data_IF_775127647662
#
_entry.id   IF_775127647662
#
_cell.length_a   1.000
_cell.length_b   1.000
_cell.length_c   1.000
_cell.angle_alpha   90.00
_cell.angle_beta   90.00
_cell.angle_gamma   90.00
#
_symmetry.space_group_name_H-M   'P 1'
#
loop_
_entity.id
_entity.type
_entity.pdbx_description
1 polymer ?
#
# COMPACT_ATOMS: atom_id res chain seq x y z
N UNK A 1 17.13 32.77 17.18
CA UNK A 1 16.11 32.35 16.72
C UNK A 1 16.41 30.91 15.89
N UNK A 2 16.53 29.66 16.20
CA UNK A 2 16.41 28.50 15.95
C UNK A 2 15.32 28.24 15.27
N UNK A 3 15.61 26.89 14.06
CA UNK A 3 14.59 25.88 13.64
C UNK A 3 13.26 25.71 14.55
N UNK A 4 13.40 25.54 16.08
CA UNK A 4 12.80 25.24 17.16
C UNK A 4 11.60 26.17 16.92
N UNK A 5 11.86 27.55 16.88
CA UNK A 5 11.53 28.37 17.65
C UNK A 5 10.32 28.67 16.08
N UNK A 6 10.27 28.49 15.01
CA UNK A 6 9.12 28.83 14.07
C UNK A 6 7.84 28.05 14.59
N UNK A 7 6.60 28.83 14.15
CA UNK A 7 5.27 28.55 13.85
C UNK A 7 5.33 26.99 13.28
N UNK A 8 4.21 26.36 13.62
CA UNK A 8 3.94 25.00 13.45
C UNK A 8 3.20 25.02 12.17
N UNK A 9 2.70 25.66 11.60
CA UNK A 9 2.55 26.03 10.21
C UNK A 9 3.43 26.36 9.02
N UNK A 10 4.63 26.79 9.33
CA UNK A 10 5.89 26.61 8.30
C UNK A 10 6.91 25.52 8.28
N UNK A 11 6.37 25.08 10.32
CA UNK A 11 7.34 23.55 9.97
C UNK A 11 6.36 22.62 9.36
N UNK A 12 5.13 22.18 9.32
CA UNK A 12 4.31 21.55 8.62
C UNK A 12 4.44 22.00 7.26
N UNK A 13 4.60 23.20 6.60
CA UNK A 13 4.99 23.22 4.85
C UNK A 13 6.30 23.02 4.72
N UNK A 14 7.55 23.36 5.22
CA UNK A 14 8.76 22.55 5.36
C UNK A 14 8.50 21.31 5.56
N UNK A 15 8.11 20.43 6.45
CA UNK A 15 7.64 18.97 6.77
C UNK A 15 6.41 18.02 5.06
N UNK A 16 6.40 19.17 4.96
CA UNK A 16 5.50 18.47 3.32
C UNK A 16 6.00 18.37 2.11
N UNK A 17 7.70 18.65 2.37
CA UNK A 17 8.31 18.52 1.29
C UNK A 17 9.55 17.40 1.80
N UNK A 18 9.68 17.28 3.01
CA UNK A 18 10.75 15.67 3.88
C UNK A 18 9.45 14.58 3.88
N UNK A 19 10.23 13.39 3.50
CA UNK A 19 9.46 11.81 3.34
C UNK A 19 9.72 11.68 5.32
N UNK A 20 8.81 10.52 4.93
CA UNK A 20 8.57 10.42 6.47
C UNK A 20 10.09 9.91 7.04
N UNK A 21 11.13 9.03 6.63
CA UNK A 21 12.34 8.83 7.26
C UNK A 21 12.84 10.07 7.31
N UNK A 22 13.05 11.26 7.19
CA UNK A 22 14.08 11.93 7.07
C UNK A 22 12.92 13.20 8.55
N UNK A 23 11.62 12.68 8.89
CA UNK A 23 10.87 13.44 9.60
C UNK A 23 11.10 12.13 10.99
N UNK A 24 11.28 11.05 10.72
CA UNK A 24 11.45 10.12 12.26
C UNK A 24 13.03 10.65 12.22
N UNK A 25 14.10 10.62 11.79
CA UNK A 25 15.08 10.64 11.91
C UNK A 25 15.57 12.00 12.89
N UNK A 26 14.82 13.16 12.56
CA UNK A 26 14.74 14.09 13.54
C UNK A 26 14.27 13.94 14.77
N UNK A 27 13.47 12.98 15.48
CA UNK A 27 13.13 12.33 16.45
C UNK A 27 14.51 12.03 17.10
N UNK A 28 15.38 11.95 16.49
CA UNK A 28 16.50 11.10 17.46
C UNK A 28 17.80 12.46 17.07
N UNK A 29 17.72 13.09 16.41
CA UNK A 29 18.88 14.11 16.77
C UNK A 29 19.11 15.00 18.04
N UNK A 30 17.93 15.55 18.67
CA UNK A 30 17.68 16.06 19.98
C UNK A 30 16.31 16.22 20.97
N UNK A 31 16.47 16.67 21.90
CA UNK A 31 15.14 16.84 22.56
C UNK A 31 14.27 17.70 22.02
N UNK A 32 14.81 18.83 21.45
CA UNK A 32 13.66 19.80 20.90
C UNK A 32 13.27 19.19 19.78
N UNK A 33 14.92 19.07 18.77
CA UNK A 33 13.90 18.19 17.49
C UNK A 33 12.71 17.37 17.97
N UNK A 34 12.70 16.26 18.89
CA UNK A 34 12.31 15.22 18.87
C UNK A 34 10.73 15.80 19.31
N UNK A 35 10.45 16.76 19.98
CA UNK A 35 9.21 16.68 20.30
C UNK A 35 8.65 17.59 19.01
N UNK A 36 9.03 18.60 18.09
CA UNK A 36 8.89 19.04 16.85
C UNK A 36 8.38 17.65 16.04
N UNK A 37 9.15 17.15 15.39
CA UNK A 37 9.13 15.54 14.96
C UNK A 37 7.88 15.09 15.20
N UNK A 38 7.79 14.90 16.81
CA UNK A 38 6.61 13.80 17.57
C UNK A 38 5.24 15.09 16.65
N UNK A 39 5.25 16.16 16.87
CA UNK A 39 4.06 16.91 16.28
C UNK A 39 4.18 16.93 14.41
N UNK A 40 5.26 17.41 13.99
CA UNK A 40 4.76 17.06 12.69
C UNK A 40 4.49 15.31 12.31
N UNK A 41 4.73 14.59 12.43
CA UNK A 41 4.78 12.66 12.61
C UNK A 41 2.70 13.22 13.19
N UNK A 42 2.62 13.55 13.96
CA UNK A 42 1.38 13.56 14.12
C UNK A 42 0.07 14.80 13.40
N UNK A 43 0.53 15.24 13.46
CA UNK A 43 0.02 16.39 12.20
C UNK A 43 0.09 15.98 10.50
N UNK A 44 0.85 15.30 10.09
CA UNK A 44 0.91 15.06 8.79
C UNK A 44 0.58 13.73 8.47
N UNK A 45 0.96 12.57 9.44
CA UNK A 45 0.73 11.09 9.15
C UNK A 45 -0.19 10.62 10.30
N UNK A 46 -0.90 11.56 10.89
CA UNK A 46 -1.80 10.71 12.25
C UNK A 46 -0.83 10.02 13.54
N UNK A 47 0.46 10.08 13.25
CA UNK A 47 1.18 8.81 14.18
C UNK A 47 1.70 9.87 15.44
N UNK A 48 0.97 8.96 16.52
CA UNK A 48 1.11 9.74 17.90
C UNK A 48 2.56 8.53 18.50
N UNK A 49 3.40 9.69 18.30
CA UNK A 49 4.75 8.77 19.53
C UNK A 49 4.50 8.92 20.47
N UNK A 50 4.19 9.81 20.93
CA UNK A 50 4.03 10.35 22.80
C UNK A 50 3.48 8.92 23.66
N UNK A 51 2.57 8.15 23.25
CA UNK A 51 2.05 6.82 23.69
C UNK A 51 3.08 6.26 24.57
N UNK A 52 3.34 5.36 25.43
CA UNK A 52 4.11 4.39 25.51
C UNK A 52 4.07 2.83 24.64
N UNK A 53 3.26 2.85 23.62
CA UNK A 53 3.23 1.86 23.09
C UNK A 53 4.41 1.29 22.16
N UNK A 54 5.60 1.13 23.03
CA UNK A 54 7.07 0.09 22.05
C UNK A 54 6.94 -0.75 21.04
N UNK A 55 5.72 -0.85 20.74
CA UNK A 55 6.24 -1.61 19.61
C UNK A 55 5.43 -1.10 18.49
N UNK A 56 4.90 -0.27 18.34
CA UNK A 56 4.27 0.55 17.14
C UNK A 56 5.60 1.68 16.68
N UNK A 57 5.70 1.94 17.89
CA UNK A 57 7.40 3.02 17.80
C UNK A 57 8.19 2.22 16.83
N UNK A 58 8.24 0.71 17.62
CA UNK A 58 9.39 0.21 16.86
C UNK A 58 9.04 -0.33 15.36
N UNK A 59 7.83 -0.54 14.91
CA UNK A 59 7.37 -0.70 13.46
C UNK A 59 8.07 0.65 12.46
N UNK A 60 7.22 1.76 13.37
CA UNK A 60 7.61 3.13 12.36
C UNK A 60 9.05 3.44 12.54
N UNK A 61 9.91 2.73 13.38
CA UNK A 61 11.46 2.74 13.37
C UNK A 61 12.02 2.17 12.34
N UNK A 62 11.73 0.70 11.90
CA UNK A 62 11.62 -0.56 11.38
C UNK A 62 11.03 0.38 9.69
N UNK A 63 10.60 0.66 9.36
CA UNK A 63 9.83 1.45 8.38
C UNK A 63 10.94 2.59 7.89
N UNK A 64 10.86 3.58 8.89
CA UNK A 64 12.22 4.73 8.46
C UNK A 64 13.58 3.89 8.14
N UNK A 65 14.00 2.93 8.75
CA UNK A 65 15.43 2.49 8.76
C UNK A 65 15.31 2.03 7.21
N UNK A 66 14.14 1.08 6.75
CA UNK A 66 14.26 0.41 5.56
C UNK A 66 14.07 1.21 4.17
N UNK A 67 13.12 2.57 4.50
CA UNK A 67 13.16 3.14 3.59
C UNK A 67 14.62 4.47 3.08
N UNK A 68 15.41 5.02 4.43
CA UNK A 68 16.21 5.79 3.95
C UNK A 68 17.81 4.29 3.78
N UNK A 69 17.88 3.28 4.29
CA UNK A 69 18.88 2.09 3.52
C UNK A 69 18.51 0.91 3.26
N UNK A 70 17.34 0.46 3.01
CA UNK A 70 17.06 -0.54 1.61
C UNK A 70 16.94 -0.60 0.59
N UNK A 71 17.87 0.59 0.09
CA UNK A 71 17.75 0.93 -1.67
C UNK A 71 19.70 0.88 -1.34
N UNK A 72 20.43 0.33 -2.20
CA UNK A 72 21.91 0.89 -2.97
C UNK A 72 21.57 1.19 -4.33
N UNK A 73 21.79 2.49 -4.48
CA UNK A 73 21.17 3.12 -5.99
C UNK A 73 19.57 2.47 -5.96
N UNK A 74 19.20 1.63 -7.28
CA UNK A 74 18.01 1.26 -8.08
C UNK A 74 17.64 -0.62 -7.26
N UNK A 75 18.92 -0.39 -6.61
CA UNK A 75 18.59 -1.96 -5.74
C UNK A 75 18.45 -2.31 -4.30
N UNK A 76 17.70 -3.30 -4.34
CA UNK A 76 17.03 -3.01 -2.99
C UNK A 76 18.15 -4.38 -2.42
N UNK A 77 18.71 -3.43 -1.09
CA UNK A 77 19.83 -3.93 0.24
C UNK A 77 19.36 -5.20 0.82
N UNK A 78 19.00 -6.53 0.24
CA UNK A 78 18.66 -7.48 0.84
C UNK A 78 19.33 -7.58 2.49
N UNK A 79 20.08 -7.59 2.79
CA UNK A 79 20.88 -7.52 4.26
C UNK A 79 20.29 -7.03 5.00
N UNK A 80 20.08 -5.76 4.25
CA UNK A 80 19.30 -4.88 5.20
C UNK A 80 17.71 -4.89 6.09
N UNK A 81 16.73 -5.66 4.90
CA UNK A 81 15.52 -5.71 4.73
C UNK A 81 15.21 -7.73 5.61
N UNK A 82 16.84 -8.48 5.73
CA UNK A 82 17.01 -9.11 6.56
C UNK A 82 17.06 -9.21 8.01
N UNK A 83 18.05 -8.05 8.06
CA UNK A 83 18.98 -7.58 9.50
C UNK A 83 17.37 -7.06 10.35
N UNK A 84 16.71 -6.75 9.40
CA UNK A 84 15.16 -5.95 10.27
C UNK A 84 14.23 -6.63 10.42
N UNK A 85 14.15 -7.44 9.34
CA UNK A 85 13.30 -9.11 9.41
C UNK A 85 13.52 -9.29 10.56
N UNK A 86 14.76 -10.12 10.64
CA UNK A 86 14.94 -10.89 12.21
C UNK A 86 14.74 -10.18 13.34
N UNK A 87 15.11 -8.67 13.01
CA UNK A 87 14.95 -7.90 14.36
C UNK A 87 13.55 -7.75 14.91
N UNK A 88 12.82 -7.38 13.91
CA UNK A 88 11.20 -7.79 14.07
C UNK A 88 10.37 -8.81 14.87
N UNK A 89 11.31 -10.03 14.65
CA UNK A 89 10.88 -11.32 14.21
C UNK A 89 10.79 -11.57 15.99
N UNK A 90 12.28 -11.20 16.06
CA UNK A 90 12.73 -11.10 17.23
C UNK A 90 11.81 -10.62 18.74
N UNK A 91 11.85 -9.80 18.27
CA UNK A 91 10.83 -8.41 18.99
C UNK A 91 9.39 -9.18 19.31
N UNK A 92 9.12 -9.63 18.15
CA UNK A 92 7.44 -10.17 17.97
C UNK A 92 7.75 -11.88 19.26
N UNK A 93 8.47 -12.21 19.06
CA UNK A 93 8.79 -13.36 19.68
C UNK A 93 9.19 -13.40 21.24
N UNK A 94 10.46 -12.23 21.53
CA UNK A 94 10.02 -12.19 22.93
C UNK A 94 9.46 -11.61 23.93
N UNK A 95 7.87 -11.21 23.20
CA UNK A 95 6.63 -10.43 23.48
C UNK A 95 5.82 -11.45 23.92
N UNK A 96 5.40 -12.42 22.90
CA UNK A 96 4.64 -13.11 22.77
C UNK A 96 4.98 -14.91 24.26
N UNK A 97 3.89 -14.86 24.85
CA UNK A 97 4.15 -15.90 25.75
C UNK A 97 4.25 -17.40 24.99
N UNK A 98 5.38 -18.48 25.32
CA UNK A 98 4.60 -19.66 25.02
C UNK A 98 3.66 -20.54 24.89
N UNK A 99 3.05 -19.84 25.81
CA UNK A 99 1.31 -20.11 26.07
C UNK A 99 0.57 -19.32 25.23
N UNK A 100 -0.33 -19.59 24.32
CA UNK A 100 -1.12 -18.74 23.50
C UNK A 100 -0.23 -17.54 22.97
N UNK A 101 0.56 -17.98 22.31
CA UNK A 101 1.67 -17.62 20.97
C UNK A 101 0.38 -16.91 19.80
N UNK A 102 -0.19 -17.67 19.91
CA UNK A 102 -1.02 -17.03 18.53
C UNK A 102 -1.94 -15.91 18.62
N UNK A 103 -2.30 -15.74 19.89
CA UNK A 103 -3.21 -14.46 19.86
C UNK A 103 -2.43 -13.06 19.89
N UNK A 104 -1.19 -13.43 20.52
CA UNK A 104 0.07 -12.40 20.54
C UNK A 104 0.96 -11.86 18.80
N UNK A 105 0.94 -13.07 18.05
CA UNK A 105 1.14 -13.16 17.05
C UNK A 105 0.20 -12.42 16.28
N UNK A 106 -1.09 -12.81 16.54
CA UNK A 106 -1.98 -12.28 15.76
C UNK A 106 -1.81 -10.62 15.71
N UNK A 107 -2.19 -10.26 17.65
CA UNK A 107 -1.95 -8.75 17.63
C UNK A 107 -0.65 -8.09 17.00
N UNK A 108 0.39 -8.74 16.93
CA UNK A 108 1.90 -7.72 16.85
C UNK A 108 1.85 -7.77 15.14
N UNK A 109 1.45 -8.88 14.83
CA UNK A 109 1.64 -9.09 12.88
C UNK A 109 0.53 -7.92 12.56
N UNK A 110 -0.91 -7.85 13.11
CA UNK A 110 -2.24 -6.79 12.46
C UNK A 110 -1.43 -5.42 12.92
N UNK A 111 -0.86 -5.18 13.79
CA UNK A 111 -0.34 -3.70 13.99
C UNK A 111 1.37 -3.65 12.86
N UNK A 112 2.11 -4.90 12.94
CA UNK A 112 2.95 -4.71 12.25
C UNK A 112 2.08 -4.27 10.34
N UNK A 113 1.71 -5.50 9.86
CA UNK A 113 0.86 -5.03 8.62
C UNK A 113 0.47 -3.74 8.61
N UNK A 114 -0.43 -3.15 9.40
CA UNK A 114 -0.95 -1.98 9.45
C UNK A 114 -0.40 -0.83 9.35
N UNK A 115 0.66 -0.34 10.03
CA UNK A 115 1.75 0.04 10.23
C UNK A 115 2.58 0.23 8.65
N UNK A 116 3.05 -0.62 8.14
CA UNK A 116 3.79 -0.79 6.72
C UNK A 116 2.64 -0.58 6.15
N UNK A 117 1.46 -1.12 5.64
CA UNK A 117 0.44 -0.48 4.54
C UNK A 117 0.28 0.91 5.11
N UNK A 118 0.06 1.71 5.84
CA UNK A 118 -0.20 2.93 6.33
C UNK A 118 1.25 4.10 5.79
N UNK A 119 2.30 3.32 5.89
CA UNK A 119 3.21 3.74 5.11
C UNK A 119 3.60 3.95 4.17
N UNK A 120 2.97 2.57 3.25
CA UNK A 120 2.75 2.58 1.50
C UNK A 120 1.87 3.64 1.11
N UNK A 121 0.91 3.94 1.69
CA UNK A 121 -0.02 4.51 1.42
C UNK A 121 -0.01 6.16 1.68
N UNK A 122 0.16 6.21 2.90
CA UNK A 122 0.20 8.01 3.49
C UNK A 122 1.95 8.48 3.22
N UNK A 123 2.92 8.49 2.04
CA UNK A 123 3.85 8.97 1.70
C UNK A 123 3.84 9.10 0.38
N UNK A 124 3.30 10.44 -0.36
CA UNK A 124 3.03 10.56 -1.89
C UNK A 124 4.54 10.82 -2.40
N UNK A 125 5.52 11.51 -1.21
CA UNK A 125 6.49 11.71 -1.59
C UNK A 125 7.98 10.28 -2.42
N UNK A 126 7.16 9.01 -2.14
CA UNK A 126 7.93 8.18 -2.49
C UNK A 126 7.82 7.34 -3.56
N UNK A 127 6.51 7.64 -4.20
CA UNK A 127 5.44 6.92 -5.62
C UNK A 127 5.60 8.11 -6.37
N UNK A 128 6.02 9.04 -7.24
CA UNK A 128 5.52 10.00 -8.15
C UNK A 128 4.97 9.56 -9.06
N UNK A 129 3.82 9.57 -9.21
CA UNK A 129 2.49 8.93 -10.30
C UNK A 129 3.40 9.48 -11.62
N UNK A 130 3.88 8.62 -12.82
CA UNK A 130 4.28 9.64 -14.05
C UNK A 130 3.52 10.74 -14.24
N UNK A 131 4.15 12.07 -14.12
CA UNK A 131 3.14 12.94 -14.51
C UNK A 131 2.92 13.04 -16.35
N UNK A 132 1.63 12.88 -16.70
CA UNK A 132 1.21 12.92 -17.86
C UNK A 132 2.28 13.14 -19.02
N UNK A 133 2.85 12.60 -20.19
CA UNK A 133 2.99 12.80 -20.80
C UNK A 133 3.33 14.27 -21.57
N UNK A 134 4.26 14.57 -21.58
CA UNK A 134 3.99 16.05 -21.88
C UNK A 134 4.09 16.32 -23.38
N UNK A 135 2.77 16.69 -23.99
CA UNK A 135 2.27 17.20 -24.99
C UNK A 135 3.67 16.60 -26.33
N UNK A 136 4.12 15.72 -26.80
CA UNK A 136 5.01 15.73 -28.07
C UNK A 136 5.77 14.54 -27.92
N UNK A 137 5.19 13.42 -26.74
CA UNK A 137 6.05 11.99 -27.28
C UNK A 137 4.36 11.19 -27.03
N UNK A 138 4.39 10.98 -28.09
CA UNK A 138 3.35 10.09 -28.48
C UNK A 138 4.52 8.60 -28.85
N UNK A 139 3.58 7.55 -28.24
CA UNK A 139 4.17 6.06 -28.37
C UNK A 139 4.75 5.52 -27.04
N UNK A 140 5.10 6.10 -26.26
CA UNK A 140 5.70 5.20 -24.81
C UNK A 140 4.83 4.90 -24.09
N UNK A 141 3.86 3.91 -24.17
CA UNK A 141 3.26 3.14 -23.39
C UNK A 141 3.51 3.28 -21.96
N UNK A 142 3.03 4.00 -21.10
CA UNK A 142 3.18 4.37 -19.68
C UNK A 142 3.72 3.22 -19.13
N UNK A 143 4.78 3.06 -18.73
CA UNK A 143 5.92 2.40 -18.18
C UNK A 143 5.04 2.43 -16.68
N UNK A 144 4.38 0.94 -16.24
CA UNK A 144 3.94 0.72 -14.42
C UNK A 144 5.55 1.02 -14.34
N UNK A 145 5.66 2.05 -13.25
CA UNK A 145 6.61 2.15 -12.59
C UNK A 145 6.26 1.74 -10.97
N UNK A 146 6.72 0.45 -10.29
CA UNK A 146 7.17 0.16 -9.47
C UNK A 146 6.76 1.11 -8.37
N UNK A 147 6.10 0.80 -6.64
CA UNK A 147 6.18 1.72 -6.16
C UNK A 147 7.54 1.40 -5.49
N UNK A 148 8.40 2.35 -5.00
CA UNK A 148 9.96 2.78 -4.79
C UNK A 148 9.22 2.05 -2.84
N UNK A 149 8.54 2.83 -2.40
CA UNK A 149 8.15 2.28 -0.92
C UNK A 149 7.67 0.96 -0.59
N UNK A 150 6.62 0.63 -1.62
CA UNK A 150 5.86 -0.66 -1.73
C UNK A 150 6.65 -1.85 -1.95
N UNK A 151 7.40 -1.74 -3.13
CA UNK A 151 8.18 -2.33 -3.53
C UNK A 151 9.13 -2.88 -2.15
N UNK A 152 10.15 -2.31 -1.66
CA UNK A 152 10.72 -2.28 -0.45
C UNK A 152 9.86 -2.89 0.78
N UNK A 153 8.59 -2.44 0.70
CA UNK A 153 7.63 -3.07 1.99
C UNK A 153 7.22 -4.23 1.60
N UNK A 154 6.91 -4.84 0.69
CA UNK A 154 6.51 -5.87 0.24
C UNK A 154 7.66 -6.93 0.14
N UNK A 155 8.94 -6.81 -0.17
CA UNK A 155 10.03 -7.09 0.02
C UNK A 155 10.27 -7.69 1.13
N UNK A 156 10.22 -6.94 2.47
CA UNK A 156 10.41 -7.10 4.02
C UNK A 156 9.80 -8.15 4.51
N UNK A 157 8.16 -7.43 3.74
CA UNK A 157 7.11 -8.46 4.66
C UNK A 157 7.82 -10.22 3.98
N UNK A 158 8.54 -10.14 2.65
CA UNK A 158 8.47 -11.36 2.07
C UNK A 158 10.07 -12.37 3.16
N UNK A 159 10.68 -11.38 3.67
CA UNK A 159 11.51 -11.65 4.34
C UNK A 159 11.41 -11.83 5.98
N UNK A 160 10.14 -11.34 6.42
CA UNK A 160 9.84 -10.92 7.82
C UNK A 160 9.22 -12.63 7.77
N UNK A 161 8.29 -13.46 6.91
CA UNK A 161 7.36 -14.32 6.72
C UNK A 161 7.81 -15.62 7.11
N UNK A 162 9.10 -15.96 6.30
CA UNK A 162 9.78 -17.21 6.20
C UNK A 162 10.73 -17.19 7.71
N UNK A 163 10.78 -15.94 8.38
CA UNK A 163 11.57 -15.75 9.69
C UNK A 163 10.26 -16.57 10.79
N UNK A 164 9.27 -15.42 10.93
CA UNK A 164 8.05 -15.75 11.46
C UNK A 164 7.70 -17.31 11.78
N UNK A 165 7.77 -17.75 10.41
CA UNK A 165 7.36 -19.60 10.19
C UNK A 165 8.39 -20.15 10.82
N UNK A 166 9.66 -19.79 10.48
CA UNK A 166 10.68 -20.83 11.52
C UNK A 166 10.09 -20.28 13.33
N UNK A 167 10.06 -19.63 13.33
CA UNK A 167 9.43 -18.97 14.99
C UNK A 167 8.95 -19.72 15.88
N UNK A 168 7.61 -19.90 14.93
CA UNK A 168 5.94 -19.98 15.34
C UNK A 168 5.68 -21.17 14.56
N UNK A 169 6.15 -21.87 14.07
CA UNK A 169 5.78 -23.28 13.09
C UNK A 169 5.05 -22.41 12.15
N UNK A 170 4.13 -23.82 11.26
CA UNK A 170 3.18 -23.78 10.60
C UNK A 170 1.97 -22.74 10.13
N UNK A 171 1.87 -22.90 11.96
CA UNK A 171 0.47 -21.90 11.79
C UNK A 171 0.49 -20.30 11.75
N UNK A 172 2.10 -19.91 12.38
CA UNK A 172 1.98 -18.52 12.21
C UNK A 172 1.86 -18.25 10.30
N UNK A 173 1.94 -19.16 9.19
CA UNK A 173 2.05 -18.76 7.81
C UNK A 173 0.26 -18.31 7.55
N UNK A 174 -0.81 -19.03 8.08
CA UNK A 174 -2.13 -19.36 8.03
C UNK A 174 -2.47 -17.64 8.36
N UNK A 175 -2.13 -17.07 9.83
CA UNK A 175 -2.29 -16.04 10.81
C UNK A 175 -1.43 -15.03 9.83
N UNK A 176 -0.25 -14.83 9.47
CA UNK A 176 0.80 -13.73 8.58
C UNK A 176 -0.61 -13.72 7.23
N UNK A 177 -1.11 -14.67 6.49
CA UNK A 177 -1.86 -14.34 5.40
C UNK A 177 -3.20 -14.43 5.66
N UNK A 178 -3.84 -14.70 6.44
CA UNK A 178 -5.11 -13.69 6.89
C UNK A 178 -5.14 -12.85 7.34
N UNK A 179 -4.42 -12.19 7.86
CA UNK A 179 -4.31 -10.53 8.65
C UNK A 179 -3.87 -9.87 7.29
N UNK A 180 -2.73 -10.37 6.19
CA UNK A 180 -2.48 -9.40 5.17
C UNK A 180 -3.96 -9.07 4.11
N UNK A 181 -4.54 -10.50 3.97
CA UNK A 181 -6.24 -10.27 2.76
C UNK A 181 -6.53 -9.32 3.96
N UNK A 182 -6.98 -9.54 5.58
CA UNK A 182 -7.82 -8.73 6.48
C UNK A 182 -7.35 -7.18 5.89
N UNK A 183 -5.83 -6.72 6.20
CA UNK A 183 -5.64 -5.74 6.18
C UNK A 183 -6.17 -4.79 4.28
N UNK A 184 -5.83 -6.04 3.57
CA UNK A 184 -5.97 -5.51 1.94
C UNK A 184 -7.12 -5.03 1.47
N UNK A 185 -8.47 -5.63 2.03
CA UNK A 185 -9.57 -5.50 1.79
C UNK A 185 -10.34 -4.61 2.29
N UNK A 186 -9.88 -4.22 4.24
CA UNK A 186 -9.87 -2.86 4.75
C UNK A 186 -9.81 -1.62 4.15
N UNK A 187 -8.30 -1.90 3.72
CA UNK A 187 -7.66 -0.36 3.13
C UNK A 187 -8.63 -0.23 1.51
N UNK A 188 -8.81 -1.38 0.96
CA UNK A 188 -9.63 -0.89 -0.44
C UNK A 188 -11.01 -0.65 0.03
N UNK A 189 -12.12 -1.21 0.79
CA UNK A 189 -12.76 -0.60 1.15
C UNK A 189 -13.23 1.00 1.88
N UNK A 190 -12.46 1.20 2.81
CA UNK A 190 -11.83 2.44 3.10
C UNK A 190 -11.53 3.49 2.14
N UNK A 191 -10.95 3.20 0.88
CA UNK A 191 -10.97 4.35 0.04
C UNK A 191 -11.66 4.09 -1.03
N UNK A 192 -12.72 2.92 -1.56
CA UNK A 192 -13.84 2.83 -1.91
C UNK A 192 -14.72 3.66 -1.21
N UNK A 193 -15.29 3.20 0.11
CA UNK A 193 -16.01 4.36 0.88
C UNK A 193 -15.70 5.93 0.22
N UNK A 194 -14.62 5.93 0.67
CA UNK A 194 -14.35 7.60 1.17
C UNK A 194 -14.00 7.99 -1.01
N UNK A 195 -14.55 7.46 -1.34
CA UNK A 195 -14.14 7.83 -2.99
C UNK A 195 -15.10 7.78 -3.56
N UNK A 196 -16.30 7.02 -3.14
CA UNK A 196 -18.12 7.00 -3.40
C UNK A 196 -18.54 8.40 -2.31
N UNK A 197 -18.37 8.82 -1.10
CA UNK A 197 -18.46 9.89 0.15
C UNK A 197 -18.51 10.93 -1.22
N UNK A 198 -17.03 10.85 -1.55
CA UNK A 198 -16.42 12.55 -2.09
C UNK A 198 -17.29 12.71 -3.14
N UNK A 199 -17.64 11.49 -4.15
CA UNK A 199 -18.70 11.57 -5.60
C UNK A 199 -20.07 12.44 -5.27
N UNK A 200 -20.54 11.92 -3.99
CA UNK A 200 -21.62 12.63 -3.25
C UNK A 200 -21.79 13.69 -3.13
N UNK A 201 -20.90 14.42 -2.76
CA UNK A 201 -20.88 15.92 -2.18
C UNK A 201 -20.20 16.94 -3.31
N UNK A 202 -19.96 16.30 -4.37
CA UNK A 202 -19.54 16.90 -5.81
C UNK A 202 -18.50 18.23 -5.72
N UNK A 203 -17.53 18.41 -4.24
CA UNK A 203 -16.91 19.35 -4.32
C UNK A 203 -15.45 19.84 -3.94
N UNK A 204 -14.53 18.48 -4.19
CA UNK A 204 -13.24 19.32 -3.72
C UNK A 204 -12.35 18.38 -5.06
N UNK A 205 -12.20 18.55 -6.06
CA UNK A 205 -11.28 18.26 -7.43
C UNK A 205 -10.04 17.93 -6.16
N UNK A 206 -8.84 18.25 -5.84
CA UNK A 206 -8.00 18.41 -5.07
C UNK A 206 -7.83 16.93 -4.48
N UNK A 207 -8.52 17.00 -3.34
CA UNK A 207 -9.49 15.63 -2.46
C UNK A 207 -9.75 14.85 -3.65
N UNK A 208 -10.42 14.25 -4.59
CA UNK A 208 -10.09 13.16 -5.21
C UNK A 208 -8.59 12.94 -6.11
N UNK A 209 -8.11 14.04 -6.75
CA UNK A 209 -6.91 13.78 -7.22
C UNK A 209 -5.86 12.73 -6.33
N UNK A 210 -6.05 13.15 -4.84
CA UNK A 210 -5.49 12.71 -3.65
C UNK A 210 -5.78 10.82 -3.41
N UNK A 211 -6.82 11.25 -3.50
CA UNK A 211 -7.43 9.91 -3.48
C UNK A 211 -7.55 8.92 -4.55
N UNK A 212 -7.47 9.71 -5.78
CA UNK A 212 -6.89 7.86 -6.54
C UNK A 212 -5.52 8.19 -6.87
N UNK A 213 -4.80 8.73 -6.30
CA UNK A 213 -3.16 8.91 -6.16
C UNK A 213 -3.21 7.53 -5.28
N UNK A 214 -3.52 8.21 -3.73
CA UNK A 214 -3.47 6.94 -2.86
C UNK A 214 -4.05 5.07 -3.50
N UNK A 215 -4.97 5.43 -3.68
CA UNK A 215 -5.70 4.25 -4.26
C UNK A 215 -4.46 3.60 -5.34
N UNK A 216 -4.00 4.33 -6.51
CA UNK A 216 -3.07 3.77 -7.33
C UNK A 216 -2.21 3.27 -6.72
N UNK A 217 -1.25 3.95 -6.10
CA UNK A 217 -0.41 3.70 -4.84
C UNK A 217 -0.72 2.58 -4.64
N UNK A 218 -1.74 2.09 -3.44
CA UNK A 218 -1.92 1.29 -2.98
C UNK A 218 -2.28 -0.16 -4.33
N UNK A 219 -2.80 -0.29 -5.30
CA UNK A 219 -2.96 -1.40 -6.24
C UNK A 219 -1.85 -1.69 -7.24
N UNK A 220 -0.62 -0.87 -7.12
CA UNK A 220 0.71 -1.18 -7.14
C UNK A 220 1.55 -1.93 -6.13
N UNK A 221 1.15 -1.59 -5.00
CA UNK A 221 1.48 -2.22 -4.16
C UNK A 221 1.44 -3.68 -3.66
N UNK A 222 -0.01 -4.01 -4.27
CA UNK A 222 -0.72 -5.35 -4.25
C UNK A 222 -0.22 -6.57 -5.43
N UNK A 223 0.64 -5.11 -6.53
CA UNK A 223 0.85 -5.75 -7.23
C UNK A 223 2.32 -6.04 -7.00
N UNK A 224 3.17 -5.48 -6.60
CA UNK A 224 3.96 -5.89 -5.50
C UNK A 224 4.24 -6.95 -4.64
N UNK A 225 3.23 -7.00 -3.72
CA UNK A 225 2.72 -8.40 -2.87
C UNK A 225 3.06 -9.59 -4.03
N UNK A 226 2.29 -9.71 -4.93
CA UNK A 226 1.71 -10.63 -5.84
C UNK A 226 3.02 -10.97 -6.33
N UNK A 227 3.93 -10.34 -6.64
CA UNK A 227 5.23 -10.16 -7.44
C UNK A 227 5.90 -11.14 -6.29
N UNK A 228 6.20 -10.36 -4.70
CA UNK A 228 6.72 -11.60 -3.79
C UNK A 228 6.32 -12.76 -3.30
N UNK A 229 4.88 -13.35 -4.08
CA UNK A 229 4.63 -14.21 -3.57
C UNK A 229 3.98 -14.66 -2.44
N UNK A 230 3.44 -13.04 -2.24
CA UNK A 230 2.60 -13.24 -0.62
C UNK A 230 1.34 -13.12 -0.64
N UNK A 231 0.21 -12.85 -2.27
CA UNK A 231 -1.27 -12.76 -2.38
C UNK A 231 -0.63 -13.69 -3.66
N UNK A 232 -1.99 -14.37 -3.67
CA UNK A 232 -2.26 -15.30 -4.67
C UNK A 232 -2.92 -14.80 -5.45
N UNK A 233 -3.04 -15.70 -7.24
CA UNK A 233 -4.18 -15.13 -7.51
C UNK A 233 -5.39 -15.58 -7.64
N UNK A 234 -6.12 -16.30 -6.19
CA UNK A 234 -7.00 -16.75 -5.96
C UNK A 234 -7.66 -15.66 -4.87
N UNK A 235 -6.42 -14.87 -4.02
CA UNK A 235 -6.71 -13.53 -2.77
C UNK A 235 -6.92 -12.63 -3.66
N UNK A 236 -6.73 -12.16 -5.16
CA UNK A 236 -6.58 -11.47 -5.55
C UNK A 236 -8.51 -11.29 -6.16
N UNK A 237 -8.63 -12.38 -6.52
CA UNK A 237 -10.38 -13.05 -7.15
C UNK A 237 -10.95 -12.53 -5.98
N UNK A 238 -10.46 -12.89 -4.83
CA UNK A 238 -11.63 -12.51 -3.44
C UNK A 238 -11.49 -10.68 -3.47
N UNK A 239 -10.12 -10.46 -3.24
CA UNK A 239 -10.17 -8.79 -2.98
C UNK A 239 -10.83 -8.16 -4.51
N UNK A 240 -11.09 -8.31 -5.65
CA UNK A 240 -11.68 -8.03 -6.74
C UNK A 240 -13.24 -8.14 -6.57
N UNK A 241 -13.68 -9.37 -6.28
CA UNK A 241 -15.10 -9.69 -5.68
C UNK A 241 -15.96 -9.01 -4.35
N UNK A 242 -15.43 -8.23 -3.75
CA UNK A 242 -15.52 -7.68 -2.68
C UNK A 242 -16.86 -6.70 -3.28
N UNK A 243 -18.46 -7.09 -2.93
CA UNK A 243 -19.32 -6.15 -3.80
C UNK A 243 -19.27 -4.64 -3.18
N UNK A 244 -19.02 -3.42 -4.03
CA UNK A 244 -19.42 -2.41 -3.73
C UNK A 244 -20.76 -2.17 -3.38
N UNK A 245 -20.54 -1.44 -1.98
CA UNK A 245 -21.73 -1.37 -1.35
C UNK A 245 -22.95 -0.99 -2.07
N UNK A 246 -24.54 -1.77 -2.10
CA UNK A 246 -25.57 -1.19 -2.81
C UNK A 246 -26.17 0.32 -3.34
N UNK A 247 -25.44 0.82 -2.30
CA UNK A 247 -26.37 2.29 -2.54
C UNK A 247 -26.08 3.40 -4.10
N UNK A 248 -25.28 2.50 -4.86
CA UNK A 248 -24.48 2.71 -5.88
C UNK A 248 -25.39 2.40 -7.41
N UNK A 249 -26.44 1.93 -6.38
CA UNK A 249 -27.39 1.29 -7.79
C UNK A 249 -28.33 2.22 -8.49
N UNK A 250 -28.77 3.51 -7.52
CA UNK A 250 -29.37 4.62 -8.16
C UNK A 250 -28.69 5.95 -8.58
N UNK A 251 -27.14 6.22 -8.12
CA UNK A 251 -26.56 7.12 -8.66
C UNK A 251 -25.98 6.87 -10.16
N UNK A 252 -25.84 7.94 -10.99
CA UNK A 252 -25.07 7.88 -12.24
C UNK A 252 -23.70 7.05 -12.65
N UNK A 253 -24.60 5.98 -13.25
CA UNK A 253 -23.49 4.64 -13.16
C UNK A 253 -21.92 4.69 -13.95
N UNK A 254 -22.02 6.26 -14.45
CA UNK A 254 -20.27 5.98 -15.69
C UNK A 254 -19.52 6.05 -14.37
N UNK A 255 -19.32 7.03 -12.90
CA UNK A 255 -18.27 7.39 -12.86
C UNK A 255 -17.49 6.20 -11.38
N UNK A 256 -18.16 5.61 -11.55
CA UNK A 256 -18.01 4.43 -10.21
C UNK A 256 -16.68 3.30 -10.86
N UNK A 257 -18.15 3.17 -12.27
CA UNK A 257 -17.59 1.92 -13.17
C UNK A 257 -15.96 2.33 -13.69
N UNK A 258 -16.16 3.62 -13.65
CA UNK A 258 -14.84 4.27 -14.37
C UNK A 258 -13.66 3.81 -13.82
N UNK A 259 -14.20 4.00 -12.50
CA UNK A 259 -12.88 3.96 -11.04
C UNK A 259 -12.76 2.60 -10.93
N UNK A 260 -13.62 1.76 -11.19
CA UNK A 260 -13.16 0.31 -10.76
C UNK A 260 -12.67 -0.37 -12.20
N UNK A 261 -12.72 -0.01 -13.74
CA UNK A 261 -12.17 -0.17 -14.55
C UNK A 261 -10.90 0.29 -14.66
N UNK A 262 -10.37 1.20 -14.48
CA UNK A 262 -9.20 2.28 -14.16
C UNK A 262 -8.16 1.14 -13.14
N UNK A 263 -9.12 0.50 -11.59
CA UNK A 263 -8.10 -0.15 -10.55
C UNK A 263 -8.02 -1.52 -11.05
N UNK A 264 -8.89 -2.27 -11.81
CA UNK A 264 -8.57 -3.36 -12.77
C UNK A 264 -7.62 -3.61 -13.30
N UNK A 265 -7.59 -1.97 -14.68
CA UNK A 265 -6.35 -2.30 -15.26
C UNK A 265 -5.14 -2.21 -15.24
N UNK A 266 -5.13 -1.30 -13.84
CA UNK A 266 -4.05 -1.16 -13.26
C UNK A 266 -3.46 -2.21 -12.73
N UNK A 267 -4.42 -3.36 -12.07
CA UNK A 267 -4.21 -4.30 -11.37
C UNK A 267 -3.64 -5.60 -12.53
N UNK A 268 -4.16 -5.19 -13.95
CA UNK A 268 -4.17 -6.25 -14.86
C UNK A 268 -2.46 -5.89 -15.50
N UNK A 269 -2.61 -4.55 -15.65
CA UNK A 269 -0.60 -3.95 -16.03
C UNK A 269 0.32 -4.69 -15.32
N UNK A 270 -0.53 -4.56 -13.84
CA UNK A 270 0.69 -4.81 -12.77
C UNK A 270 1.21 -6.43 -12.92
N UNK A 271 0.18 -7.16 -13.13
CA UNK A 271 0.16 -8.97 -13.04
C UNK A 271 1.18 -9.31 -14.50
N UNK A 272 0.82 -8.43 -15.50
CA UNK A 272 1.10 -8.73 -17.10
C UNK A 272 3.35 -8.10 -17.11
N UNK A 273 3.15 -7.09 -16.14
CA UNK A 273 4.41 -6.77 -15.70
C UNK A 273 5.51 -8.08 -15.13
N UNK A 274 4.92 -8.61 -13.94
CA UNK A 274 5.30 -9.66 -13.40
C UNK A 274 5.62 -10.80 -14.25
N UNK A 275 4.72 -11.19 -15.35
CA UNK A 275 5.19 -11.75 -16.59
C UNK A 275 5.97 -12.16 -17.32
N UNK A 276 6.04 -10.69 -18.17
CA UNK A 276 7.20 -10.34 -18.67
C UNK A 276 8.66 -10.28 -18.05
N UNK A 277 8.92 -10.13 -16.55
CA UNK A 277 10.07 -10.14 -15.84
C UNK A 277 9.99 -11.66 -14.97
N UNK A 278 9.94 -12.55 -15.62
CA UNK A 278 9.74 -14.42 -15.33
C UNK A 278 10.22 -14.65 -16.97
N UNK A 279 9.91 -14.59 -18.12
CA UNK A 279 10.32 -15.45 -19.06
C UNK A 279 11.26 -15.72 -19.44
N UNK A 280 12.39 -15.79 -18.37
CA UNK A 280 13.27 -16.49 -18.02
C UNK A 280 13.27 -17.75 -17.24
N UNK A 281 12.16 -18.42 -16.45
CA UNK A 281 11.75 -19.43 -15.89
C UNK A 281 10.71 -20.26 -16.25
N UNK A 282 10.92 -21.62 -16.50
CA UNK A 282 10.02 -22.50 -17.43
C UNK A 282 8.50 -22.71 -16.28
N UNK A 283 7.87 -22.35 -14.93
CA UNK A 283 7.13 -22.60 -14.00
C UNK A 283 6.27 -21.14 -14.67
N UNK A 284 5.95 -20.43 -15.75
CA UNK A 284 4.99 -19.76 -16.02
C UNK A 284 3.36 -19.16 -15.89
N UNK A 285 2.78 -20.66 -15.43
CA UNK A 285 1.04 -20.93 -16.95
C UNK A 285 0.99 -20.56 -15.24
N UNK A 286 0.57 -20.05 -14.27
CA UNK A 286 -0.33 -19.76 -13.76
C UNK A 286 -0.43 -18.24 -13.72
N UNK A 287 -0.18 -17.83 -13.98
CA UNK A 287 -0.19 -15.71 -14.19
C UNK A 287 -0.90 -15.49 -15.51
N UNK A 288 -0.70 -16.60 -16.47
CA UNK A 288 -1.57 -16.10 -17.69
C UNK A 288 -2.81 -16.05 -17.29
N UNK A 289 -3.34 -16.87 -16.72
CA UNK A 289 -4.88 -16.80 -16.18
C UNK A 289 -5.50 -16.07 -15.38
N UNK A 290 -4.33 -15.35 -14.72
CA UNK A 290 -5.25 -14.10 -13.65
C UNK A 290 -5.11 -12.73 -14.48
N UNK A 291 -4.40 -12.81 -15.44
CA UNK A 291 -3.91 -11.37 -16.42
C UNK A 291 -5.41 -11.67 -17.32
N UNK A 292 -5.77 -12.87 -18.15
CA UNK A 292 -6.66 -13.00 -19.13
C UNK A 292 -8.23 -13.35 -18.21
N UNK A 293 -8.55 -13.25 -16.46
CA UNK A 293 -9.22 -13.65 -16.06
C UNK A 293 -9.25 -11.82 -15.17
N UNK A 294 -8.38 -11.09 -15.19
CA UNK A 294 -8.77 -9.85 -14.49
C UNK A 294 -9.54 -8.75 -15.85
N UNK A 295 -8.35 -9.14 -17.17
CA UNK A 295 -9.13 -8.83 -18.56
C UNK A 295 -10.39 -9.12 -18.56
N UNK A 296 -10.97 -10.10 -18.55
CA UNK A 296 -12.61 -10.83 -18.86
C UNK A 296 -13.24 -9.91 -17.78
N UNK A 297 -12.66 -9.65 -16.98
CA UNK A 297 -13.60 -9.02 -15.59
C UNK A 297 -13.94 -7.71 -16.48
N UNK A 298 -12.69 -7.00 -16.56
CA UNK A 298 -12.68 -5.90 -17.32
C UNK A 298 -13.61 -5.96 -18.43
N UNK A 299 -13.48 -6.78 -19.59
CA UNK A 299 -14.40 -6.66 -20.71
C UNK A 299 -15.75 -7.22 -20.49
N UNK A 300 -16.18 -8.46 -19.76
CA UNK A 300 -17.35 -8.26 -18.78
C UNK A 300 -17.94 -7.25 -18.65
N UNK A 301 -17.39 -6.17 -18.21
CA UNK A 301 -17.57 -5.09 -16.85
C UNK A 301 -17.98 -3.24 -17.89
N UNK A 302 -16.97 -3.37 -19.03
CA UNK A 302 -17.28 -2.85 -20.20
C UNK A 302 -18.03 -2.82 -21.22
N UNK A 303 -19.08 -4.36 -21.51
CA UNK A 303 -19.70 -4.86 -22.52
C UNK A 303 -20.90 -4.42 -21.68
N UNK A 304 -21.14 -4.28 -20.44
CA UNK A 304 -22.59 -4.21 -19.40
C UNK A 304 -22.31 -2.80 -19.67
N UNK A 305 -21.76 -1.65 -19.67
CA UNK A 305 -21.57 -0.52 -20.06
C UNK A 305 -22.29 0.33 -21.14
N UNK A 306 -22.40 -0.41 -22.09
CA UNK A 306 -22.50 0.10 -23.61
C UNK A 306 -23.70 -0.36 -23.90
N UNK A 307 -24.01 -1.69 -23.04
CA UNK A 307 -25.87 -2.35 -22.95
C UNK A 307 -26.82 -1.74 -22.47
N UNK A 308 -26.16 0.08 -21.38
CA UNK A 308 -27.08 0.43 -20.39
C UNK A 308 -27.38 1.83 -21.14
N UNK A 309 -26.65 2.31 -21.90
CA UNK A 309 -26.48 3.74 -22.58
C UNK A 309 -27.45 3.69 -23.75
N UNK A 310 -27.94 2.33 -24.81
CA UNK A 310 -28.39 2.12 -26.15
C UNK A 310 -29.66 2.31 -25.46
N UNK A 311 -30.19 1.85 -24.13
CA UNK A 311 -31.91 1.91 -23.33
C UNK A 311 -32.14 3.43 -23.06
N UNK A 312 -31.37 3.95 -22.61
CA UNK A 312 -31.58 5.46 -22.46
C UNK A 312 -31.90 6.56 -23.12
N UNK A 313 -32.00 6.24 -24.47
CA UNK A 313 -32.09 7.36 -25.86
C UNK A 313 -33.69 6.88 -26.57
N UNK A 314 -34.54 6.40 -25.94
CA UNK A 314 -35.47 5.90 -26.51
C UNK A 314 -36.60 6.50 -25.62
N UNK A 315 -36.76 7.43 -25.38
CA UNK A 315 -38.49 8.05 -24.31
C UNK A 315 -38.36 10.02 -24.68
#
# INVERSE_FOLDING_TARGET
MGFVDLPLELLLRIASHLIFDDIYYLTLCSKATRHLAQQILYHKYHIDLTRPESFNRLVHAASAFVGRHGYVGHTIHAPVLQDVANRLAVEIYDRSPSRNWEACLDFYLDKTLGIIMDHVVLDPFMDPLPTAPVAGHENTAEVFLPSQMGRLMAHLLSTLYPTLTAMFESEAATIHHRLLISHLSRHLDSMTYRYSQQHKKNNNRSFELALRHRLRVFVRFIGELVQADLVSPSDLHILTRQPVPSPLKRQKHGHALDFQVDVLRDLARTLTCRHLSRFDSPKGSGSLIVADMVDETVNNWISSKDKTVTTTSAS
#
